data_IF_938486321382
#
_entry.id   IF_938486321382
#
_cell.length_a   1.000
_cell.length_b   1.000
_cell.length_c   1.000
_cell.angle_alpha   90.00
_cell.angle_beta   90.00
_cell.angle_gamma   90.00
#
_symmetry.space_group_name_H-M   'P 1'
#
loop_
_entity.id
_entity.type
_entity.pdbx_description
1 polymer ?
#
# COMPACT_ATOMS: atom_id res chain seq x y z
N UNK A 1 -18.81 17.77 49.01
CA UNK A 1 -19.74 17.21 47.61
C UNK A 1 -21.03 15.92 47.54
N UNK A 2 -21.59 16.53 47.32
CA UNK A 2 -23.01 15.50 47.75
C UNK A 2 -22.96 14.27 46.67
N UNK A 3 -23.39 13.37 47.65
CA UNK A 3 -23.30 11.83 46.33
C UNK A 3 -23.70 11.86 45.10
N UNK A 4 -24.76 12.81 44.88
CA UNK A 4 -25.53 13.39 43.74
C UNK A 4 -25.19 13.83 42.38
N UNK A 5 -24.07 15.01 43.18
CA UNK A 5 -22.51 15.80 42.26
C UNK A 5 -21.98 14.73 41.68
N UNK A 6 -21.43 13.97 42.51
CA UNK A 6 -20.21 12.70 41.99
C UNK A 6 -20.76 11.74 40.73
N UNK A 7 -22.54 11.14 41.20
CA UNK A 7 -22.71 10.94 40.21
C UNK A 7 -23.19 10.89 39.11
N UNK A 8 -23.39 12.18 39.10
CA UNK A 8 -23.76 13.24 37.80
C UNK A 8 -22.21 13.30 36.72
N UNK A 9 -21.10 14.02 37.64
CA UNK A 9 -20.36 13.76 36.68
C UNK A 9 -19.41 12.93 36.12
N UNK A 10 -19.62 11.79 37.25
CA UNK A 10 -18.99 10.44 36.97
C UNK A 10 -19.86 9.98 35.57
N UNK A 11 -21.25 9.90 35.53
CA UNK A 11 -22.06 9.56 33.97
C UNK A 11 -22.03 10.32 33.22
N UNK A 12 -21.80 11.86 33.30
CA UNK A 12 -21.26 12.82 31.84
C UNK A 12 -19.85 12.04 31.56
N UNK A 13 -18.65 12.17 32.25
CA UNK A 13 -17.69 11.68 31.72
C UNK A 13 -17.67 10.00 31.24
N UNK A 14 -18.46 8.79 31.51
CA UNK A 14 -18.64 7.91 31.36
C UNK A 14 -19.59 8.37 29.81
N UNK A 15 -20.41 9.10 29.57
CA UNK A 15 -20.89 9.50 28.27
C UNK A 15 -20.62 9.93 27.11
N UNK A 16 -19.59 10.88 27.94
CA UNK A 16 -18.71 11.78 27.01
C UNK A 16 -17.55 10.40 26.62
N UNK A 17 -17.03 9.57 27.16
CA UNK A 17 -16.22 8.80 26.90
C UNK A 17 -16.66 7.91 25.64
N UNK A 18 -17.95 7.14 26.00
CA UNK A 18 -18.66 6.56 24.65
C UNK A 18 -19.00 7.42 23.66
N UNK A 19 -19.24 8.15 23.67
CA UNK A 19 -19.43 9.14 22.59
C UNK A 19 -18.28 9.35 22.18
N UNK A 20 -17.05 9.50 22.65
CA UNK A 20 -15.65 9.74 21.72
C UNK A 20 -15.00 8.43 20.97
N UNK A 21 -15.43 7.22 21.99
CA UNK A 21 -15.26 6.35 20.84
C UNK A 21 -15.99 5.99 19.60
N UNK A 22 -17.02 6.26 19.87
CA UNK A 22 -18.27 5.75 18.64
C UNK A 22 -17.90 6.79 17.52
N UNK A 23 -17.15 8.03 17.99
CA UNK A 23 -17.03 8.67 16.54
C UNK A 23 -15.38 8.52 16.08
N UNK A 24 -14.83 7.31 16.94
CA UNK A 24 -13.22 7.31 16.26
C UNK A 24 -13.54 6.27 15.26
N UNK A 25 -13.59 6.16 14.36
CA UNK A 25 -13.33 5.58 12.99
C UNK A 25 -11.57 5.18 12.74
N UNK A 26 -11.57 3.51 13.01
CA UNK A 26 -10.42 3.13 12.91
C UNK A 26 -9.64 3.47 11.37
N UNK A 27 -8.85 4.22 10.95
CA UNK A 27 -8.46 4.30 9.49
C UNK A 27 -8.46 2.83 9.02
N UNK A 28 -8.59 2.54 7.57
CA UNK A 28 -8.83 1.39 7.22
C UNK A 28 -7.34 1.33 6.34
N UNK A 29 -6.73 0.49 6.19
CA UNK A 29 -5.19 0.62 5.37
C UNK A 29 -6.13 0.45 3.81
N UNK A 30 -5.85 1.73 3.48
CA UNK A 30 -5.93 2.05 2.02
C UNK A 30 -5.12 1.22 0.83
N UNK A 31 -5.12 0.38 0.16
CA UNK A 31 -4.17 0.41 -1.02
C UNK A 31 -3.72 1.57 -1.60
N UNK A 32 -2.35 1.28 -2.05
CA UNK A 32 -1.72 2.59 -2.86
C UNK A 32 -0.78 1.88 -3.44
N UNK A 33 -0.89 2.27 -5.21
CA UNK A 33 -0.12 2.14 -5.95
C UNK A 33 1.62 2.63 -5.70
N UNK A 34 1.20 3.78 -5.08
CA UNK A 34 2.46 4.63 -5.13
C UNK A 34 3.30 4.19 -4.50
N UNK A 35 3.05 3.80 -2.90
CA UNK A 35 4.07 2.90 -2.92
C UNK A 35 4.73 1.76 -2.91
N UNK A 36 4.01 1.07 -3.90
CA UNK A 36 4.88 0.01 -4.67
C UNK A 36 5.93 0.93 -5.71
N UNK A 37 5.37 1.31 -6.42
CA UNK A 37 6.23 2.53 -7.26
C UNK A 37 7.36 2.78 -6.84
N UNK A 38 7.46 4.42 -5.36
CA UNK A 38 7.85 4.53 -4.90
C UNK A 38 9.60 3.53 -4.30
N UNK A 39 8.90 2.25 -4.14
CA UNK A 39 10.02 1.75 -3.51
C UNK A 39 10.59 0.84 -4.61
N UNK A 40 10.16 0.73 -6.15
CA UNK A 40 10.80 0.15 -7.09
C UNK A 40 11.41 1.09 -7.99
N UNK A 41 11.10 2.31 -7.60
CA UNK A 41 11.77 3.61 -7.99
C UNK A 41 12.96 3.70 -7.25
N UNK A 42 12.87 3.61 -5.94
CA UNK A 42 13.95 3.64 -4.68
C UNK A 42 15.54 2.62 -4.78
N UNK A 43 14.64 1.58 -5.88
CA UNK A 43 15.52 0.48 -5.76
C UNK A 43 15.83 -0.14 -7.05
N UNK A 44 15.55 0.36 -7.91
CA UNK A 44 15.82 0.19 -9.54
C UNK A 44 17.05 0.30 -9.76
N UNK A 45 17.53 1.83 -9.38
CA UNK A 45 18.54 1.98 -9.79
C UNK A 45 19.74 2.32 -8.63
N UNK A 46 19.86 1.45 -7.65
CA UNK A 46 20.76 1.09 -6.73
C UNK A 46 20.77 -0.48 -6.24
N UNK A 47 22.08 -0.78 -6.89
CA UNK A 47 22.42 -2.31 -7.04
C UNK A 47 22.73 -2.33 -5.42
N UNK A 48 22.47 -3.79 -4.91
CA UNK A 48 22.74 -4.39 -3.90
C UNK A 48 21.65 -3.69 -2.69
N UNK A 49 20.90 -2.74 -3.42
CA UNK A 49 19.72 -1.94 -2.14
C UNK A 49 18.89 -3.04 -2.09
N UNK A 50 17.85 -3.06 -0.75
CA UNK A 50 16.86 -3.57 -0.57
C UNK A 50 16.25 -3.06 0.29
N UNK A 51 14.99 -2.98 0.17
CA UNK A 51 13.81 -1.99 0.96
C UNK A 51 12.37 -3.74 0.89
N UNK A 52 12.27 -3.48 2.70
CA UNK A 52 10.67 -4.08 2.42
C UNK A 52 9.65 -3.41 3.09
N UNK A 53 8.42 -3.30 2.39
CA UNK A 53 7.11 -2.76 2.69
C UNK A 53 6.35 -3.62 2.82
N UNK A 54 4.96 -2.78 3.48
CA UNK A 54 4.05 -3.55 3.42
C UNK A 54 2.58 -3.22 2.71
N UNK A 55 2.14 -4.17 1.88
CA UNK A 55 1.21 -3.38 0.69
C UNK A 55 0.14 -4.43 1.57
N UNK A 56 -1.55 -3.65 1.72
CA UNK A 56 -2.40 -3.82 1.71
C UNK A 56 -3.18 -3.94 0.32
N UNK A 57 -3.56 -5.28 0.57
CA UNK A 57 -4.70 -5.60 -1.26
C UNK A 57 -5.87 -5.83 -0.55
N UNK A 58 -6.79 -5.51 -0.64
CA UNK A 58 -8.32 -5.56 -0.55
C UNK A 58 -8.84 -6.83 -1.27
N UNK A 59 -10.05 -7.24 -0.99
CA UNK A 59 -10.82 -8.53 -1.72
C UNK A 59 -10.80 -8.09 -2.95
N UNK A 60 -11.50 -7.18 -3.57
CA UNK A 60 -11.55 -6.68 -4.76
C UNK A 60 -10.32 -6.19 -5.94
N UNK A 61 -9.03 -5.96 -5.17
CA UNK A 61 -8.29 -5.48 -6.24
C UNK A 61 -7.23 -7.26 -6.34
N UNK A 62 -6.76 -7.06 -7.77
CA UNK A 62 -5.82 -8.25 -7.79
C UNK A 62 -4.22 -7.15 -8.47
N UNK A 63 -3.27 -7.63 -8.12
CA UNK A 63 -1.98 -6.90 -8.66
C UNK A 63 -1.08 -8.22 -9.22
N UNK A 64 -0.86 -8.10 -10.43
CA UNK A 64 -0.22 -8.55 -11.46
C UNK A 64 0.58 -8.56 -12.12
N UNK A 65 1.94 -8.45 -11.25
CA UNK A 65 3.32 -8.18 -11.94
C UNK A 65 3.97 -9.70 -12.79
N UNK A 66 5.03 -9.09 -14.30
CA UNK A 66 5.11 -9.80 -14.72
C UNK A 66 6.32 -9.42 -15.97
N UNK A 67 7.86 -9.53 -16.00
CA UNK A 67 8.54 -8.75 -16.68
C UNK A 67 8.19 -7.37 -16.56
N UNK A 68 8.36 -6.21 -16.99
CA UNK A 68 8.22 -4.88 -16.96
C UNK A 68 6.57 -4.31 -16.66
N UNK A 69 6.20 -5.47 -16.79
CA UNK A 69 4.04 -4.84 -16.76
C UNK A 69 3.46 -4.67 -15.51
N UNK A 70 3.21 -4.36 -14.86
CA UNK A 70 1.68 -4.10 -13.82
C UNK A 70 0.83 -3.96 -14.23
N UNK A 71 -0.48 -5.13 -13.79
CA UNK A 71 -1.64 -5.01 -14.13
C UNK A 71 -2.01 -4.99 -12.80
N UNK A 72 -3.22 -4.16 -12.99
CA UNK A 72 -4.16 -4.28 -11.36
C UNK A 72 -5.71 -4.12 -12.08
N UNK A 73 -6.11 -4.96 -11.35
CA UNK A 73 -7.58 -5.42 -12.01
C UNK A 73 -8.13 -4.69 -10.13
N UNK A 74 -9.47 -4.33 -10.64
CA UNK A 74 -10.23 -3.58 -9.28
C UNK A 74 -10.23 -1.99 -8.77
N UNK A 75 -8.95 -1.57 -9.46
CA UNK A 75 -8.48 -0.10 -9.06
C UNK A 75 -7.80 0.03 -10.33
N UNK A 76 -8.49 1.33 -10.34
CA UNK A 76 -8.20 2.36 -11.42
C UNK A 76 -7.11 3.52 -11.03
N UNK A 77 -5.82 3.18 -11.93
CA UNK A 77 -4.63 4.09 -11.44
C UNK A 77 -5.03 5.17 -11.97
N UNK A 78 -4.78 6.53 -10.76
CA UNK A 78 -5.21 8.02 -11.48
C UNK A 78 -3.50 8.42 -11.98
N UNK A 79 -3.41 9.03 -13.10
CA UNK A 79 -2.39 9.77 -13.90
C UNK A 79 -1.63 10.58 -12.52
N UNK A 80 -2.43 11.04 -11.60
CA UNK A 80 -1.37 11.91 -10.77
C UNK A 80 -0.37 11.34 -9.60
N UNK A 81 -1.27 9.91 -9.40
CA UNK A 81 0.05 8.85 -8.42
C UNK A 81 0.61 8.60 -9.43
N UNK A 82 1.01 8.71 -10.22
CA UNK A 82 2.53 7.91 -11.83
C UNK A 82 2.88 8.91 -12.59
N UNK A 83 2.17 10.18 -12.37
CA UNK A 83 2.89 11.61 -13.05
C UNK A 83 4.28 11.90 -12.96
N UNK A 84 4.74 11.45 -11.80
CA UNK A 84 5.99 11.44 -11.04
C UNK A 84 7.01 10.96 -11.47
N UNK A 85 6.46 9.57 -11.26
CA UNK A 85 7.55 8.67 -12.09
C UNK A 85 6.92 8.22 -13.41
N UNK A 86 6.47 8.89 -14.62
CA UNK A 86 6.86 8.96 -15.81
C UNK A 86 7.58 10.09 -16.05
N UNK A 87 7.54 11.00 -15.52
CA UNK A 87 8.50 12.42 -15.39
C UNK A 87 10.34 11.90 -15.33
N UNK A 88 9.96 10.92 -14.25
CA UNK A 88 11.59 10.37 -14.26
C UNK A 88 12.16 9.18 -14.96
N UNK A 89 11.25 9.43 -15.46
CA UNK A 89 11.75 7.92 -17.02
C UNK A 89 11.30 6.57 -16.50
N UNK A 90 10.68 5.99 -15.04
CA UNK A 90 10.85 4.92 -14.71
C UNK A 90 9.31 4.07 -15.27
N UNK A 91 8.42 5.00 -15.71
CA UNK A 91 6.99 4.44 -16.39
C UNK A 91 7.52 4.45 -18.13
N UNK A 92 7.12 3.51 -19.13
CA UNK A 92 7.62 3.76 -20.23
C UNK A 92 5.73 4.30 -20.80
N UNK A 93 5.09 3.44 -20.68
CA UNK A 93 3.77 3.58 -20.82
C UNK A 93 2.91 3.29 -19.68
N UNK A 94 1.28 4.28 -19.84
CA UNK A 94 0.48 4.41 -18.82
C UNK A 94 -0.89 4.29 -19.22
N UNK A 95 -1.72 3.16 -18.47
CA UNK A 95 -3.50 3.04 -19.04
C UNK A 95 -3.96 2.92 -17.53
N UNK A 96 -5.28 3.02 -16.97
CA UNK A 96 -6.08 3.35 -15.89
C UNK A 96 -5.69 1.72 -15.26
N UNK A 97 -5.77 0.46 -16.05
CA UNK A 97 -5.65 -0.85 -15.62
C UNK A 97 -3.90 -1.64 -15.29
N UNK A 98 -2.84 -0.60 -16.40
CA UNK A 98 -1.51 -1.07 -16.69
C UNK A 98 -0.44 -0.05 -16.62
N UNK A 99 0.45 -0.58 -16.03
CA UNK A 99 1.85 -0.08 -16.24
C UNK A 99 2.64 -0.53 -16.93
N UNK A 100 3.58 0.10 -17.77
CA UNK A 100 4.93 -0.37 -18.17
C UNK A 100 5.84 0.25 -17.79
N UNK A 101 6.97 -0.42 -16.89
CA UNK A 101 8.17 0.02 -16.19
C UNK A 101 9.65 -0.19 -17.59
N UNK A 102 10.15 0.44 -17.12
CA UNK A 102 12.03 0.71 -17.74
C UNK A 102 12.73 -0.42 -16.53
N UNK A 103 12.06 -1.20 -15.81
CA UNK A 103 12.61 -1.76 -15.12
C UNK A 103 12.25 -3.16 -15.12
N UNK A 104 12.79 -4.10 -15.54
CA UNK A 104 12.58 -5.94 -15.13
C UNK A 104 12.18 -6.33 -14.30
N UNK A 105 11.13 -7.01 -13.82
CA UNK A 105 10.55 -7.17 -12.26
C UNK A 105 10.71 -8.88 -12.34
N UNK A 106 10.56 -9.87 -11.96
CA UNK A 106 9.77 -10.78 -11.31
C UNK A 106 8.55 -11.09 -11.40
N UNK A 107 7.82 -12.24 -12.11
CA UNK A 107 6.63 -12.74 -11.52
C UNK A 107 5.97 -12.77 -10.36
N UNK A 108 4.74 -12.12 -10.15
CA UNK A 108 4.30 -11.96 -8.63
C UNK A 108 3.04 -11.84 -9.26
N UNK A 109 1.63 -12.21 -8.13
CA UNK A 109 0.47 -12.13 -8.14
C UNK A 109 -0.30 -12.00 -6.78
N UNK A 110 -0.55 -11.27 -6.63
CA UNK A 110 -0.94 -10.56 -5.23
C UNK A 110 -2.57 -10.32 -5.59
N UNK A 111 -3.14 -11.37 -4.04
CA UNK A 111 -4.61 -11.35 -4.26
C UNK A 111 -5.54 -10.84 -2.53
N UNK A 112 -6.25 -10.09 -2.73
CA UNK A 112 -7.08 -9.87 -1.17
C UNK A 112 -7.97 -10.94 -0.64
N UNK A 113 -8.63 -10.32 0.51
CA UNK A 113 -8.06 -9.17 1.59
C UNK A 113 -6.75 -9.80 2.28
N UNK A 114 -5.71 -9.45 2.06
CA UNK A 114 -4.57 -9.58 2.59
C UNK A 114 -3.32 -8.66 3.18
N UNK A 115 -2.55 -8.61 3.59
CA UNK A 115 -1.78 -7.88 3.91
C UNK A 115 0.07 -8.39 3.50
N UNK A 116 0.47 -8.09 2.73
CA UNK A 116 1.64 -9.17 2.46
C UNK A 116 2.85 -8.08 3.05
N UNK A 117 4.17 -8.35 3.48
CA UNK A 117 5.14 -7.89 3.64
C UNK A 117 5.66 -8.54 2.18
N UNK A 118 6.38 -7.56 1.39
CA UNK A 118 7.34 -6.97 0.42
C UNK A 118 8.43 -6.85 0.57
N UNK A 119 9.46 -7.73 -0.13
CA UNK A 119 11.05 -7.48 -0.11
C UNK A 119 11.16 -7.22 -1.70
N UNK A 120 11.32 -5.75 -1.85
CA UNK A 120 12.34 -5.45 -2.88
C UNK A 120 13.70 -5.40 -3.29
N UNK A 121 14.23 -6.20 -4.15
CA UNK A 121 16.23 -6.09 -3.65
C UNK A 121 16.24 -5.89 -5.66
N UNK A 122 17.51 -5.35 -5.47
CA UNK A 122 18.11 -4.91 -6.35
C UNK A 122 19.25 -5.55 -7.37
N UNK A 123 19.05 -6.87 -7.98
CA UNK A 123 20.34 -7.23 -7.86
C UNK A 123 21.44 -6.74 -9.01
N UNK A 124 21.04 -5.87 -10.19
CA UNK A 124 21.07 -5.41 -11.23
C UNK A 124 20.70 -4.41 -11.62
N UNK A 125 21.10 -2.69 -11.76
CA UNK A 125 20.83 -1.68 -12.38
C UNK A 125 19.93 -1.87 -13.49
N UNK A 126 18.36 -1.76 -13.29
CA UNK A 126 17.07 -2.27 -13.95
C UNK A 126 17.31 -3.70 -14.08
N UNK A 127 17.37 -4.07 -12.97
CA UNK A 127 16.18 -5.58 -12.54
C UNK A 127 16.36 -5.70 -11.13
N UNK A 128 14.69 -5.34 -10.89
CA UNK A 128 14.26 -6.02 -9.73
C UNK A 128 13.19 -6.66 -8.99
N UNK A 129 13.87 -7.64 -7.91
CA UNK A 129 13.49 -8.79 -7.67
C UNK A 129 12.61 -8.55 -6.18
N UNK A 130 10.81 -9.20 -6.73
CA UNK A 130 10.01 -8.91 -5.80
C UNK A 130 9.79 -10.33 -4.73
N UNK A 131 10.27 -10.27 -3.19
CA UNK A 131 9.75 -11.36 -2.59
C UNK A 131 8.84 -11.00 -1.54
N UNK A 132 7.56 -12.12 -1.50
CA UNK A 132 6.88 -12.10 -0.44
C UNK A 132 7.46 -12.85 0.79
N UNK A 133 7.89 -11.66 2.06
CA UNK A 133 7.97 -12.50 3.24
C UNK A 133 7.26 -13.28 3.80
N UNK A 134 5.84 -12.46 4.46
CA UNK A 134 5.03 -12.25 4.97
C UNK A 134 3.72 -12.14 4.77
N UNK A 135 2.53 -13.00 5.00
CA UNK A 135 1.38 -12.94 4.42
C UNK A 135 0.23 -13.08 5.76
N UNK A 136 -0.08 -11.88 6.15
CA UNK A 136 -1.06 -11.66 7.12
C UNK A 136 -2.47 -11.55 6.93
N UNK A 137 -3.51 -12.34 7.31
CA UNK A 137 -4.79 -11.89 7.05
C UNK A 137 -5.42 -10.87 8.06
N UNK A 138 -5.94 -10.36 7.61
CA UNK A 138 -6.76 -8.83 7.84
C UNK A 138 -8.31 -9.53 8.00
#
# INVERSE_FOLDING_TARGET
>A
MSTLEYALVFTGLVAYLVLSLSLIIIPTPMFSLRILLSTIASVAYRPTSEVTIRLYVPKDIIVVIYGNVIKVQGYVINYGEVKDFISLGMVKSYSPQRLELNVELNSLRLTGPRLYVLKVSCPKAGQGLIKIIEIQRI
#
